data_IF_304917585720
#
_entry.id   IF_304917585720
#
_cell.length_a   1.000
_cell.length_b   1.000
_cell.length_c   1.000
_cell.angle_alpha   90.00
_cell.angle_beta   90.00
_cell.angle_gamma   90.00
#
_symmetry.space_group_name_H-M   'P 1'
#
loop_
_entity.id
_entity.type
_entity.pdbx_description
1 polymer ?
#
# COMPACT_ATOMS: atom_id res chain seq x y z
N UNK A 1 -4.40 2.73 10.40
CA UNK A 1 -3.42 3.14 11.53
C UNK A 1 -4.36 3.93 12.27
N UNK A 2 -5.25 5.24 11.97
CA UNK A 2 -5.80 5.51 13.06
C UNK A 2 -6.49 5.56 13.81
N UNK A 3 -7.60 4.09 13.19
CA UNK A 3 -8.41 3.36 14.45
C UNK A 3 -7.61 2.84 14.96
N UNK A 4 -6.67 2.42 14.81
CA UNK A 4 -6.12 0.87 15.71
C UNK A 4 -5.42 1.99 16.90
N UNK A 5 -4.56 3.10 16.31
CA UNK A 5 -4.25 3.90 17.94
C UNK A 5 -5.21 4.32 18.23
N UNK A 6 -6.71 5.00 18.11
CA UNK A 6 -7.40 5.45 19.03
C UNK A 6 -8.31 4.37 19.78
N UNK A 7 -8.30 3.46 19.27
CA UNK A 7 -8.53 2.02 19.81
C UNK A 7 -7.62 1.50 21.09
N UNK A 8 -5.99 1.39 20.63
CA UNK A 8 -5.44 1.51 21.62
C UNK A 8 -5.37 2.91 22.34
N UNK A 9 -5.50 3.71 22.72
CA UNK A 9 -5.34 4.67 23.52
C UNK A 9 -6.57 4.33 24.35
N UNK A 10 -7.75 4.33 23.59
CA UNK A 10 -8.83 3.65 24.89
C UNK A 10 -8.97 2.54 25.77
N UNK A 11 -8.57 1.72 24.88
CA UNK A 11 -7.76 0.59 25.77
C UNK A 11 -6.54 0.73 26.98
N UNK A 12 -5.84 2.09 26.82
CA UNK A 12 -4.31 2.18 27.24
C UNK A 12 -4.73 3.41 28.01
N UNK A 13 -5.61 3.65 28.81
CA UNK A 13 -5.48 4.84 29.64
C UNK A 13 -3.98 5.53 29.78
N UNK A 14 -3.96 7.11 29.74
CA UNK A 14 -2.42 7.86 29.17
C UNK A 14 -1.27 7.08 28.19
N UNK A 15 -1.66 6.62 27.35
CA UNK A 15 -1.29 6.18 26.50
C UNK A 15 -1.49 7.63 24.94
N UNK A 16 -0.29 7.48 24.34
CA UNK A 16 -0.85 8.37 23.38
C UNK A 16 -0.01 8.07 22.21
N UNK A 17 -0.38 7.73 20.83
CA UNK A 17 0.22 7.10 19.94
C UNK A 17 0.03 8.65 18.53
N UNK A 18 1.39 8.91 18.38
CA UNK A 18 1.32 9.82 17.32
C UNK A 18 1.81 9.45 15.88
N UNK A 19 0.72 9.09 14.67
CA UNK A 19 0.94 9.02 13.57
C UNK A 19 1.60 10.18 12.46
N UNK A 20 2.29 9.31 11.45
CA UNK A 20 3.64 9.65 10.74
C UNK A 20 3.10 8.63 9.26
N UNK A 21 3.02 9.80 8.52
CA UNK A 21 2.38 8.48 7.00
C UNK A 21 2.93 8.82 6.19
N UNK A 22 3.58 7.62 5.11
CA UNK A 22 4.28 8.34 3.84
C UNK A 22 4.35 6.51 3.30
N UNK A 23 4.83 6.88 2.04
CA UNK A 23 5.43 5.70 1.38
C UNK A 23 6.75 5.04 2.35
N UNK A 24 6.51 3.77 2.52
CA UNK A 24 7.12 2.55 3.20
C UNK A 24 8.74 2.45 3.26
N UNK A 25 8.88 3.11 1.76
CA UNK A 25 10.62 3.47 1.57
C UNK A 25 11.05 4.57 1.59
N UNK A 26 10.41 5.52 1.74
CA UNK A 26 10.46 6.78 2.10
C UNK A 26 10.69 6.79 3.93
N UNK A 27 10.10 6.56 4.34
CA UNK A 27 9.82 6.47 6.02
C UNK A 27 10.93 5.55 6.50
N UNK A 28 10.93 4.02 5.83
CA UNK A 28 12.73 3.48 6.29
C UNK A 28 13.55 4.35 6.40
N UNK A 29 14.22 5.10 4.83
CA UNK A 29 15.12 5.99 4.65
C UNK A 29 15.17 7.16 5.68
N UNK A 30 14.30 7.89 5.90
CA UNK A 30 13.99 8.75 7.23
C UNK A 30 14.36 8.29 8.43
N UNK A 31 14.08 7.09 8.70
CA UNK A 31 14.31 6.11 10.03
C UNK A 31 15.86 5.95 9.91
N UNK A 32 16.44 5.65 9.26
CA UNK A 32 18.21 5.47 8.65
C UNK A 32 18.87 6.63 8.53
N UNK A 33 17.99 7.74 8.57
CA UNK A 33 19.18 9.26 8.67
C UNK A 33 18.63 9.80 9.85
N UNK A 34 17.89 9.11 10.91
CA UNK A 34 18.08 8.98 12.24
C UNK A 34 16.59 9.92 12.84
N UNK A 35 15.59 9.94 11.88
CA UNK A 35 13.98 10.20 12.80
C UNK A 35 13.48 9.00 14.02
N UNK A 36 13.44 9.65 14.82
CA UNK A 36 12.54 8.82 15.71
C UNK A 36 11.57 8.14 15.22
N UNK A 37 11.34 6.72 15.68
CA UNK A 37 10.16 6.04 15.63
C UNK A 37 10.18 4.96 16.32
N UNK A 38 9.23 5.07 17.30
CA UNK A 38 9.13 3.75 17.96
C UNK A 38 8.41 2.40 17.63
N UNK A 39 7.61 2.40 16.98
CA UNK A 39 6.74 1.49 15.53
C UNK A 39 6.92 1.72 14.70
N UNK A 40 7.17 1.32 13.65
CA UNK A 40 7.53 1.26 12.08
C UNK A 40 6.70 0.08 11.53
N UNK A 41 5.13 0.43 11.11
CA UNK A 41 4.23 -0.03 10.08
C UNK A 41 4.76 -0.02 8.57
N UNK A 42 4.86 -1.20 7.84
CA UNK A 42 4.95 -1.04 6.47
C UNK A 42 4.32 -1.84 5.58
N UNK A 43 3.95 -1.24 4.40
CA UNK A 43 3.28 -2.20 3.51
C UNK A 43 3.94 -3.16 3.03
N UNK A 44 5.04 -3.52 3.26
CA UNK A 44 6.17 -4.70 3.23
C UNK A 44 6.38 -5.59 3.77
N UNK A 45 7.19 -6.79 4.04
CA UNK A 45 7.98 -7.26 5.32
C UNK A 45 9.37 -6.95 5.09
N UNK A 46 9.61 -6.73 3.51
CA UNK A 46 11.32 -6.26 3.46
C UNK A 46 12.04 -5.08 4.14
N UNK A 47 10.87 -4.00 4.57
CA UNK A 47 11.18 -2.69 5.21
C UNK A 47 11.82 -2.97 6.57
N UNK A 48 10.80 -3.55 7.13
CA UNK A 48 10.78 -3.77 8.62
C UNK A 48 11.88 -4.97 9.10
N UNK A 49 12.18 -5.97 7.94
CA UNK A 49 13.11 -6.94 8.51
C UNK A 49 14.97 -6.00 8.33
N UNK A 50 14.93 -4.93 6.97
CA UNK A 50 15.60 -4.22 6.90
C UNK A 50 16.42 -3.15 8.04
N UNK A 51 15.24 -2.44 9.01
CA UNK A 51 15.91 -2.39 10.47
C UNK A 51 16.36 -3.10 11.28
N UNK A 52 15.72 -4.33 11.31
CA UNK A 52 16.23 -6.11 12.01
C UNK A 52 17.39 -5.61 11.66
N UNK A 53 18.28 -6.37 10.64
CA UNK A 53 19.16 -6.32 9.61
C UNK A 53 20.46 -4.95 10.39
N UNK A 54 19.88 -4.08 10.02
CA UNK A 54 20.48 -2.80 10.30
C UNK A 54 20.69 -2.35 12.16
N UNK A 55 20.31 -3.34 13.05
CA UNK A 55 20.26 -3.72 14.36
C UNK A 55 19.16 -2.34 14.84
N UNK A 56 18.72 -1.69 13.97
CA UNK A 56 17.54 -0.53 14.79
C UNK A 56 16.37 -0.96 15.18
N UNK A 57 15.47 -2.38 15.22
CA UNK A 57 14.43 -3.17 14.98
C UNK A 57 15.32 -3.96 16.20
N UNK A 58 14.06 -5.06 17.10
CA UNK A 58 14.17 -5.97 17.82
C UNK A 58 14.15 -7.00 16.88
N UNK A 59 12.48 -6.91 16.00
CA UNK A 59 12.38 -7.75 15.25
C UNK A 59 11.14 -7.66 14.46
N UNK A 60 11.07 -7.98 13.58
CA UNK A 60 9.93 -7.73 12.12
C UNK A 60 8.72 -9.03 12.34
N UNK A 61 7.27 -8.56 12.35
CA UNK A 61 6.38 -9.35 12.03
C UNK A 61 5.37 -8.84 10.99
N UNK A 62 4.50 -9.80 10.79
CA UNK A 62 3.54 -10.02 9.59
C UNK A 62 1.96 -9.63 10.77
N UNK A 63 1.75 -8.55 10.18
CA UNK A 63 0.44 -8.04 11.06
C UNK A 63 -0.63 -7.66 9.78
N UNK A 64 -0.46 -8.15 8.61
CA UNK A 64 -1.89 -7.85 7.57
C UNK A 64 -1.22 -8.06 6.39
N UNK A 65 -2.13 -8.70 5.31
CA UNK A 65 -2.27 -8.84 3.73
C UNK A 65 -2.94 -8.54 2.82
N UNK A 66 -2.48 -7.76 1.95
CA UNK A 66 -3.36 -7.01 0.73
C UNK A 66 -3.09 -7.70 -0.76
N UNK A 67 -3.88 -7.03 -1.49
CA UNK A 67 -3.86 -7.48 -2.55
C UNK A 67 -3.91 -5.89 -3.83
N UNK A 68 -3.97 -6.33 -5.25
CA UNK A 68 -3.88 -5.27 -5.81
C UNK A 68 -4.57 -5.41 -6.58
N UNK A 69 -5.45 -4.36 -6.51
CA UNK A 69 -6.74 -3.78 -7.60
C UNK A 69 -6.36 -2.32 -8.49
N UNK A 70 -7.52 -2.60 -9.42
CA UNK A 70 -7.26 -1.74 -10.57
C UNK A 70 -8.52 -0.75 -10.26
N UNK A 71 -7.85 0.35 -9.63
CA UNK A 71 -9.41 1.42 -9.93
C UNK A 71 -9.26 2.16 -11.33
N UNK A 72 -10.28 2.27 -11.61
CA UNK A 72 -11.15 2.15 -13.51
C UNK A 72 -11.69 3.89 -13.09
N UNK A 73 -11.14 4.68 -14.24
CA UNK A 73 -12.12 6.00 -14.31
C UNK A 73 -13.44 5.49 -14.98
N UNK A 74 -14.61 6.83 -14.57
CA UNK A 74 -15.64 6.31 -15.18
C UNK A 74 -15.77 6.23 -16.94
N UNK A 75 -16.71 5.44 -17.18
CA UNK A 75 -16.63 4.96 -18.65
C UNK A 75 -15.60 4.24 -19.29
N UNK A 76 -14.60 3.95 -18.53
CA UNK A 76 -13.73 2.75 -19.06
C UNK A 76 -14.55 1.46 -18.98
N UNK A 77 -14.97 0.80 -19.76
CA UNK A 77 -15.15 -0.85 -19.54
C UNK A 77 -14.08 -1.92 -19.29
N UNK A 78 -14.35 -2.10 -18.55
CA UNK A 78 -12.47 -3.05 -18.18
C UNK A 78 -13.30 -4.08 -17.02
N UNK A 79 -13.05 -5.48 -17.03
CA UNK A 79 -13.35 -6.20 -16.15
C UNK A 79 -12.56 -7.00 -15.79
N UNK A 80 -11.94 -7.97 -14.63
CA UNK A 80 -10.94 -8.50 -14.66
C UNK A 80 -10.09 -9.67 -15.60
N UNK A 81 -10.94 -9.80 -16.93
CA UNK A 81 -10.59 -10.71 -17.95
C UNK A 81 -9.87 -9.70 -18.98
N UNK A 82 -10.48 -8.70 -19.39
CA UNK A 82 -9.93 -7.75 -20.02
C UNK A 82 -8.83 -6.99 -19.63
N UNK A 83 -8.89 -6.96 -18.01
CA UNK A 83 -8.18 -5.61 -17.59
C UNK A 83 -6.49 -5.91 -17.96
N UNK A 84 -5.71 -6.98 -18.37
CA UNK A 84 -4.11 -6.83 -19.15
C UNK A 84 -4.30 -6.35 -20.39
N UNK A 85 -5.32 -6.35 -21.14
CA UNK A 85 -5.09 -6.23 -22.87
C UNK A 85 -5.44 -4.59 -22.33
N UNK A 86 -6.75 -4.16 -21.78
CA UNK A 86 -6.75 -2.59 -21.32
C UNK A 86 -5.39 -1.73 -20.88
N UNK A 87 -4.71 -2.53 -19.92
CA UNK A 87 -3.43 -2.11 -19.54
C UNK A 87 -2.31 -1.81 -20.87
N UNK A 88 -2.19 -2.67 -21.42
CA UNK A 88 -1.10 -2.77 -22.19
C UNK A 88 -1.79 -1.82 -23.76
N UNK A 89 -3.06 -1.36 -23.68
CA UNK A 89 -3.21 -0.75 -24.73
C UNK A 89 -2.78 1.02 -24.21
N UNK A 90 -2.20 1.48 -25.57
CA UNK A 90 -0.87 2.80 -25.83
C UNK A 90 -1.88 3.80 -25.00
N UNK A 91 -3.14 3.78 -25.34
CA UNK A 91 -4.12 5.15 -25.73
C UNK A 91 -4.28 5.29 -23.95
N UNK A 92 -4.71 4.22 -22.85
CA UNK A 92 -4.92 3.98 -21.66
C UNK A 92 -3.58 4.55 -21.18
N UNK A 93 -4.05 5.42 -19.83
CA UNK A 93 -3.13 5.99 -19.03
C UNK A 93 -3.13 5.46 -17.43
N UNK A 94 -1.82 4.35 -17.94
CA UNK A 94 -1.70 3.30 -16.30
C UNK A 94 -1.05 4.16 -15.23
N UNK A 95 -1.93 4.44 -14.36
CA UNK A 95 -0.99 4.83 -13.04
C UNK A 95 -0.46 4.04 -12.18
N UNK A 96 0.50 4.31 -11.25
CA UNK A 96 0.76 3.28 -10.14
C UNK A 96 1.32 4.41 -8.94
N UNK A 97 2.01 3.65 -8.42
CA UNK A 97 2.99 4.41 -7.09
C UNK A 97 4.21 3.79 -7.63
N UNK A 98 5.38 4.72 -7.31
CA UNK A 98 6.58 4.84 -7.60
C UNK A 98 7.65 3.37 -6.93
N UNK A 99 7.82 2.56 -7.49
CA UNK A 99 8.73 1.37 -7.15
C UNK A 99 10.25 1.85 -5.99
N UNK A 100 10.17 0.87 -5.70
CA UNK A 100 11.36 1.31 -4.30
C UNK A 100 11.09 2.51 -3.07
N UNK A 101 10.36 3.76 -3.54
CA UNK A 101 9.98 4.39 -2.72
C UNK A 101 8.48 3.59 -1.74
N UNK A 102 7.39 3.09 -2.46
CA UNK A 102 6.57 2.52 -2.27
C UNK A 102 6.09 1.35 -2.51
N UNK A 103 6.12 0.28 -1.84
CA UNK A 103 5.81 -1.22 -1.50
C UNK A 103 4.75 -1.54 -2.86
N UNK A 104 3.83 -0.53 -3.01
CA UNK A 104 2.61 -0.50 -4.25
C UNK A 104 2.97 -0.64 -5.30
N UNK A 105 4.42 0.46 -5.58
CA UNK A 105 4.70 0.40 -7.09
C UNK A 105 5.64 -0.80 -7.33
N UNK A 106 6.60 -1.50 -5.92
CA UNK A 106 6.96 -2.69 -6.75
C UNK A 106 6.24 -4.13 -6.42
N UNK A 107 4.81 -3.74 -6.48
CA UNK A 107 4.27 -5.34 -6.17
C UNK A 107 3.22 -5.11 -7.97
N UNK A 108 3.11 -4.01 -8.14
CA UNK A 108 2.66 -3.28 -9.50
C UNK A 108 3.93 -3.99 -10.71
N UNK A 109 5.09 -3.80 -10.49
CA UNK A 109 6.05 -3.92 -11.02
C UNK A 109 6.44 -5.45 -11.60
N UNK A 110 5.65 -6.30 -10.26
CA UNK A 110 5.81 -7.72 -10.08
C UNK A 110 5.09 -8.90 -10.58
N UNK A 111 3.85 -7.62 -10.70
CA UNK A 111 2.09 -7.98 -11.58
C UNK A 111 2.44 -8.02 -13.04
N UNK A 112 3.39 -6.96 -12.96
CA UNK A 112 3.36 -7.05 -14.53
C UNK A 112 4.70 -7.89 -15.20
N UNK A 113 5.72 -8.42 -14.38
CA UNK A 113 6.76 -9.58 -14.34
C UNK A 113 5.46 -11.16 -14.46
N UNK A 114 4.39 -10.91 -13.89
CA UNK A 114 3.76 -12.06 -14.16
C UNK A 114 2.71 -12.18 -15.10
N UNK A 115 2.30 -10.77 -15.53
CA UNK A 115 1.36 -10.91 -17.09
C UNK A 115 2.61 -11.76 -18.07
N UNK A 116 3.82 -10.89 -17.94
CA UNK A 116 4.30 -11.75 -19.26
C UNK A 116 5.20 -13.09 -19.10
N UNK A 117 5.25 -13.59 -17.62
CA UNK A 117 5.28 -15.00 -17.40
C UNK A 117 3.96 -15.65 -17.65
N UNK A 118 2.80 -14.65 -17.99
CA UNK A 118 1.33 -15.73 -18.60
C UNK A 118 1.15 -15.93 -19.59
N UNK A 119 2.34 -15.68 -20.08
CA UNK A 119 2.56 -15.80 -21.93
C UNK A 119 2.15 -14.39 -22.58
N UNK A 120 2.26 -13.08 -22.22
CA UNK A 120 2.24 -11.57 -22.93
C UNK A 120 3.44 -11.19 -22.90
N UNK A 121 4.42 -12.04 -24.07
CA UNK A 121 5.61 -11.50 -23.98
C UNK A 121 5.75 -9.86 -24.75
N UNK A 122 6.52 -9.75 -23.54
CA UNK A 122 7.47 -7.92 -23.62
C UNK A 122 6.16 -6.98 -22.88
N UNK A 123 5.23 -7.98 -22.07
CA UNK A 123 4.24 -7.13 -21.36
C UNK A 123 5.16 -5.80 -20.50
N UNK A 124 5.97 -6.55 -19.63
CA UNK A 124 6.72 -5.98 -18.51
C UNK A 124 7.34 -4.88 -18.82
N UNK A 125 8.10 -4.59 -20.28
CA UNK A 125 8.50 -3.70 -20.83
C UNK A 125 7.51 -2.76 -21.53
N UNK A 126 6.56 -3.30 -21.88
CA UNK A 126 5.91 -2.01 -22.20
C UNK A 126 4.91 -1.39 -21.44
N UNK A 127 4.24 -2.68 -19.96
CA UNK A 127 3.99 -1.43 -18.92
C UNK A 127 4.50 -0.79 -18.29
N UNK A 128 5.90 -1.21 -17.39
CA UNK A 128 6.85 -0.45 -16.91
C UNK A 128 7.37 0.66 -17.50
N UNK A 129 7.15 0.66 -18.90
CA UNK A 129 7.85 1.83 -19.34
C UNK A 129 6.38 2.94 -19.68
N UNK A 130 5.41 2.60 -19.99
CA UNK A 130 4.20 3.40 -19.76
C UNK A 130 3.61 3.90 -18.23
N UNK A 131 3.83 3.29 -17.37
CA UNK A 131 3.16 3.40 -16.29
C UNK A 131 3.91 4.93 -15.53
N UNK A 132 2.91 5.48 -15.35
CA UNK A 132 2.64 7.12 -14.71
C UNK A 132 3.10 6.89 -13.05
N UNK A 133 3.82 7.19 -12.49
CA UNK A 133 4.53 6.96 -11.43
C UNK A 133 3.97 8.30 -10.51
N UNK A 134 2.43 8.15 -10.03
CA UNK A 134 1.83 9.54 -10.01
C UNK A 134 2.21 9.52 -8.53
N UNK A 135 2.37 8.74 -7.77
CA UNK A 135 2.34 9.06 -6.28
C UNK A 135 3.51 7.94 -5.57
N UNK A 136 4.04 8.12 -4.29
CA UNK A 136 4.87 7.45 -3.05
C UNK A 136 6.28 7.63 -3.32
N UNK A 137 6.69 8.71 -4.52
CA UNK A 137 7.90 9.21 -4.69
C UNK A 137 8.11 10.30 -4.01
N UNK A 138 9.65 10.26 -4.11
CA UNK A 138 10.38 11.37 -3.64
C UNK A 138 9.62 13.15 -4.42
N UNK A 139 9.34 12.90 -5.73
CA UNK A 139 8.59 14.16 -6.75
C UNK A 139 7.74 14.06 -6.81
N UNK A 140 6.93 12.99 -6.10
CA UNK A 140 5.65 13.05 -6.50
C UNK A 140 5.07 14.23 -5.72
N UNK A 141 3.95 14.57 -6.31
CA UNK A 141 2.70 15.63 -5.24
C UNK A 141 2.49 15.38 -3.96
N UNK A 142 2.92 15.98 -3.11
CA UNK A 142 1.91 15.96 -1.64
C UNK A 142 0.20 15.39 -2.25
N UNK A 143 -0.11 14.28 -1.33
CA UNK A 143 -1.39 13.94 -0.83
C UNK A 143 -2.70 15.17 -0.77
N UNK A 144 -3.21 15.46 -1.30
CA UNK A 144 -4.48 16.17 -1.28
C UNK A 144 -4.83 16.22 -0.19
N UNK A 145 -5.23 17.28 1.41
CA UNK A 145 -5.40 17.57 2.59
C UNK A 145 -6.98 17.08 2.55
N UNK A 146 -7.87 17.00 1.82
CA UNK A 146 -9.29 16.74 2.10
C UNK A 146 -9.92 15.57 0.93
N UNK A 147 -9.48 14.98 0.46
CA UNK A 147 -9.42 14.14 -0.53
C UNK A 147 -8.20 13.01 -0.63
N UNK A 148 -9.33 11.98 -1.15
CA UNK A 148 -8.29 10.07 -1.26
C UNK A 148 -7.59 10.82 -2.51
N UNK A 149 -6.07 11.10 -2.55
CA UNK A 149 -4.93 10.66 -3.40
C UNK A 149 -5.31 9.70 -4.73
N UNK A 150 -5.50 8.54 -4.35
CA UNK A 150 -5.95 7.39 -5.69
C UNK A 150 -7.48 7.83 -6.56
N UNK A 151 -8.27 8.48 -5.84
CA UNK A 151 -9.69 8.87 -6.12
C UNK A 151 -9.62 10.17 -7.28
N UNK A 152 -8.50 11.08 -6.25
CA UNK A 152 -8.17 12.54 -7.51
C UNK A 152 -7.89 11.85 -8.68
N UNK A 153 -6.48 11.14 -8.40
CA UNK A 153 -5.61 10.78 -9.24
C UNK A 153 -6.54 10.16 -10.64
N UNK A 154 -7.56 9.54 -10.21
CA UNK A 154 -8.30 9.06 -11.37
C UNK A 154 -9.34 9.46 -11.92
N UNK A 155 -10.24 10.30 -10.83
CA UNK A 155 -11.36 11.16 -10.99
C UNK A 155 -11.10 12.49 -11.69
N UNK A 156 -9.65 13.19 -11.54
CA UNK A 156 -9.04 14.59 -12.20
C UNK A 156 -8.33 13.83 -13.64
N UNK A 157 -8.60 12.71 -13.99
CA UNK A 157 -7.89 12.37 -15.29
C UNK A 157 -6.60 11.87 -15.66
N UNK A 158 -5.89 12.15 -14.59
CA UNK A 158 -3.99 11.76 -14.78
C UNK A 158 -4.12 9.93 -14.60
N UNK A 159 -4.87 9.20 -14.21
CA UNK A 159 -4.83 8.03 -14.97
C UNK A 159 -6.43 7.29 -15.26
N UNK A 160 -6.12 6.66 -15.97
CA UNK A 160 -7.49 5.78 -16.58
C UNK A 160 -7.52 4.61 -15.53
N UNK A 161 -6.49 3.83 -15.61
CA UNK A 161 -6.61 2.52 -14.80
C UNK A 161 -5.10 2.98 -13.49
N UNK A 162 -5.30 2.45 -12.36
CA UNK A 162 -4.37 2.77 -11.28
C UNK A 162 -4.34 1.68 -10.48
N UNK A 163 -3.10 1.14 -10.77
CA UNK A 163 -2.60 0.15 -10.03
C UNK A 163 -2.08 0.29 -8.82
N UNK A 164 -3.22 -0.17 -7.32
CA UNK A 164 -2.98 0.28 -6.12
C UNK A 164 -3.29 -0.80 -5.09
N UNK A 165 -3.33 -0.72 -3.75
CA UNK A 165 -3.52 -2.08 -2.68
C UNK A 165 -5.70 -2.11 -2.83
N UNK A 166 -6.06 -3.25 -2.91
CA UNK A 166 -7.81 -3.61 -3.15
C UNK A 166 -8.41 -2.14 -1.88
N UNK A 167 -7.72 -2.25 -0.48
CA UNK A 167 -7.99 -1.32 0.72
C UNK A 167 -8.23 0.15 -0.50
N UNK A 168 -6.85 0.34 -0.71
CA UNK A 168 -7.01 2.08 -1.07
C UNK A 168 -8.11 1.86 -2.42
N UNK A 169 -8.05 1.27 -2.72
CA UNK A 169 -9.09 1.27 -4.00
C UNK A 169 -10.63 1.70 -3.65
N UNK A 170 -11.18 0.80 -2.69
CA UNK A 170 -12.38 0.64 -2.00
C UNK A 170 -12.72 1.64 -1.07
N UNK A 171 -11.57 2.27 -0.63
CA UNK A 171 -11.80 4.03 -0.07
C UNK A 171 -11.95 4.53 -1.15
N UNK A 172 -11.11 4.79 -2.24
CA UNK A 172 -11.23 5.86 -3.17
C UNK A 172 -12.78 5.53 -3.57
N UNK A 173 -13.16 4.17 -4.17
CA UNK A 173 -14.63 4.19 -4.22
C UNK A 173 -15.80 4.83 -3.18
N UNK A 174 -15.21 4.63 -2.21
CA UNK A 174 -16.55 4.93 -1.16
C UNK A 174 -16.52 6.96 -0.99
N UNK A 175 -15.08 7.24 -1.81
CA UNK A 175 -15.53 8.91 -1.74
C UNK A 175 -15.80 9.60 -2.90
N UNK A 176 -15.74 8.64 -3.90
CA UNK A 176 -15.64 8.76 -5.55
C UNK A 176 -16.28 7.17 -6.02
N UNK A 177 -18.03 7.32 -5.72
CA UNK A 177 -19.08 5.89 -6.50
C UNK A 177 -18.44 6.40 -7.47
N UNK A 178 -18.51 7.09 -8.91
CA UNK A 178 -18.45 6.92 -9.56
C UNK A 178 -17.15 6.05 -10.83
N UNK A 179 -16.53 6.27 -9.73
CA UNK A 179 -15.38 5.25 -10.07
C UNK A 179 -15.25 3.77 -10.19
N UNK A 180 -14.85 3.01 -11.00
CA UNK A 180 -14.82 1.34 -10.72
C UNK A 180 -13.53 0.96 -10.15
N UNK A 181 -13.83 -0.28 -8.69
CA UNK A 181 -12.90 -1.30 -8.93
C UNK A 181 -13.39 -2.49 -9.35
N UNK A 182 -11.76 -2.97 -10.19
CA UNK A 182 -11.65 -4.14 -11.01
C UNK A 182 -11.11 -5.02 -9.90
N UNK A 183 -11.27 -6.51 -10.05
CA UNK A 183 -9.95 -7.16 -9.51
C UNK A 183 -9.17 -7.78 -9.88
N UNK A 184 -7.87 -7.89 -9.83
CA UNK A 184 -7.06 -8.13 -10.57
C UNK A 184 -6.91 -10.08 -10.75
N UNK A 185 -6.95 -10.64 -11.88
CA UNK A 185 -6.63 -12.05 -11.78
C UNK A 185 -5.87 -12.72 -10.90
N UNK A 186 -6.41 -13.18 -10.05
CA UNK A 186 -5.34 -14.20 -9.38
C UNK A 186 -4.13 -15.33 -9.59
N UNK A 187 -3.95 -15.44 -11.49
CA UNK A 187 -2.70 -15.37 -11.82
C UNK A 187 -1.63 -14.83 -11.76
N UNK A 188 -2.21 -13.33 -11.68
CA UNK A 188 -1.07 -12.40 -12.21
C UNK A 188 -0.62 -11.43 -10.43
N UNK A 189 -2.40 -11.84 -9.44
CA UNK A 189 -2.05 -10.60 -8.61
C UNK A 189 -0.62 -10.93 -7.56
N UNK A 190 -0.70 -10.01 -6.61
CA UNK A 190 0.34 -10.23 -5.96
C UNK A 190 -0.13 -10.15 -4.24
N UNK A 191 -0.11 -10.50 -3.58
CA UNK A 191 -0.32 -10.70 -2.09
C UNK A 191 1.28 -9.85 -0.92
N UNK A 192 0.43 -8.92 -1.27
CA UNK A 192 1.64 -8.40 -0.27
C UNK A 192 1.08 -8.60 1.38
N UNK A 193 2.50 -8.87 1.95
CA UNK A 193 2.49 -8.84 3.50
C UNK A 193 2.87 -7.86 4.41
N UNK A 194 2.09 -7.49 5.12
CA UNK A 194 2.72 -6.00 5.72
C UNK A 194 3.41 -6.33 6.90
N UNK A 195 4.33 -5.44 7.09
CA UNK A 195 5.32 -5.84 8.31
C UNK A 195 5.19 -4.61 9.60
N UNK A 196 4.74 -4.95 10.58
CA UNK A 196 5.62 -4.35 12.26
C UNK A 196 6.50 -4.23 12.54
N UNK A 197 7.74 -3.83 13.09
CA UNK A 197 8.71 -3.75 14.23
C UNK A 197 9.13 -2.71 14.71
N UNK A 198 9.18 -2.98 16.02
CA UNK A 198 9.20 -2.33 16.68
C UNK A 198 10.99 -1.76 17.28
N UNK A 199 11.08 -0.55 17.37
CA UNK A 199 12.81 -0.14 17.44
C UNK A 199 13.24 -0.78 18.64
N UNK A 200 14.32 -0.90 19.07
CA UNK A 200 15.56 -1.71 20.02
C UNK A 200 15.03 -0.79 21.01
N UNK A 201 15.14 0.42 20.98
CA UNK A 201 15.43 2.09 22.09
C UNK A 201 14.00 2.21 22.47
N UNK A 202 12.71 1.95 21.95
CA UNK A 202 11.63 2.08 22.31
C UNK A 202 10.62 1.68 23.71
N UNK A 203 10.05 2.65 23.79
CA UNK A 203 9.66 2.11 25.46
C UNK A 203 8.84 1.03 25.68
N UNK A 204 8.06 0.14 26.83
CA UNK A 204 7.47 -0.34 26.53
C UNK A 204 6.05 -0.61 26.17
N UNK A 205 5.51 0.80 25.95
CA UNK A 205 3.82 1.07 25.56
C UNK A 205 4.12 1.13 24.21
N UNK A 206 5.17 1.05 23.11
CA UNK A 206 5.54 0.43 21.47
C UNK A 206 5.27 -0.99 21.15
N UNK A 207 5.69 -2.03 22.72
CA UNK A 207 5.77 -3.41 22.23
C UNK A 207 4.40 -3.59 22.41
N UNK A 208 3.21 -3.31 23.23
CA UNK A 208 2.28 -3.32 23.66
C UNK A 208 1.24 -2.66 22.42
N UNK A 209 1.69 -1.66 22.04
CA UNK A 209 0.93 -1.28 20.43
C UNK A 209 0.77 -2.35 19.35
N UNK A 210 2.31 -2.60 18.94
CA UNK A 210 2.17 -3.92 18.12
C UNK A 210 1.66 -5.13 18.71
N UNK A 211 1.62 -5.40 19.85
CA UNK A 211 0.97 -6.64 20.29
C UNK A 211 -0.67 -6.74 19.97
N UNK A 212 -0.96 -5.51 20.38
CA UNK A 212 -2.64 -4.86 20.06
C UNK A 212 -2.94 -4.93 18.82
N UNK A 213 -1.57 -4.25 17.39
CA UNK A 213 -1.75 -4.66 16.31
C UNK A 213 -2.01 -6.36 15.47
N UNK A 214 -1.83 -7.00 16.61
CA UNK A 214 -1.37 -8.35 16.28
C UNK A 214 -2.37 -9.41 17.16
N UNK A 215 -2.94 -8.41 17.89
CA UNK A 215 -4.27 -9.12 18.38
C UNK A 215 -5.43 -9.21 18.33
N UNK A 216 -6.17 -9.89 18.59
CA UNK A 216 -7.63 -9.99 18.28
C UNK A 216 -8.62 -9.03 18.15
N UNK A 217 -7.74 -7.66 18.83
CA UNK A 217 -9.47 -6.45 18.65
C UNK A 217 -8.38 -5.86 17.74
N UNK A 218 -6.85 -5.69 17.40
CA UNK A 218 -6.69 -4.93 16.06
C UNK A 218 -6.65 -5.47 14.64
N UNK A 219 -6.40 -7.04 14.73
CA UNK A 219 -7.05 -7.63 13.67
C UNK A 219 -8.95 -7.66 13.46
N UNK A 220 -9.14 -7.65 13.98
CA UNK A 220 -10.51 -7.36 13.72
C UNK A 220 -11.08 -5.61 13.03
N UNK A 221 -10.20 -4.87 13.67
CA UNK A 221 -10.38 -3.77 12.82
C UNK A 221 -9.55 -3.23 11.73
N UNK A 222 -8.40 -4.56 11.54
CA UNK A 222 -7.56 -4.31 9.83
C UNK A 222 -8.75 -5.26 8.80
N UNK A 223 -9.37 -6.34 9.00
CA UNK A 223 -10.37 -6.79 9.11
C UNK A 223 -11.80 -6.14 7.77
N UNK A 224 -12.21 -4.92 8.85
CA UNK A 224 -12.92 -4.50 8.95
C UNK A 224 -12.80 -3.26 7.57
N UNK A 225 -11.25 -3.08 7.56
CA UNK A 225 -10.79 -1.73 6.67
C UNK A 225 -10.55 -2.74 4.96
N UNK A 226 -10.92 -4.71 5.28
CA UNK A 226 -10.58 -4.86 3.99
C UNK A 226 -9.16 -5.53 3.40
N UNK A 227 -8.63 -5.72 5.13
CA UNK A 227 -7.00 -6.30 4.78
C UNK A 227 -7.42 -7.70 5.48
N UNK A 228 -6.44 -8.76 5.11
CA UNK A 228 -6.47 -10.34 5.54
C UNK A 228 -5.39 -10.01 6.69
N UNK A 229 -6.21 -11.15 7.54
CA UNK A 229 -5.25 -11.84 8.15
C UNK A 229 -3.58 -12.02 7.84
N UNK A 230 -2.71 -12.11 8.75
CA UNK A 230 -1.44 -12.64 8.20
C UNK A 230 -1.30 -13.86 7.89
#
# INVERSE_FOLDING_TARGET
MTELAAAFEQATPGQRIRLVFGASGMLLERIRYGERADVFASANMEHPQALVADGEARDARSFARNELCALVARGLEVDSQSLVEKMLDARIKLGTSTPKADPSGDYAWTMFERIEQQGHAGAFRALSGKALQLTGGPTSPPPPVDRNVYAALVADGQADIFITYCTNARQALSEQPRLQVVAVPATINVSASYGIAVNKRAPPSADAFADFVLGAAGQALLVRQGFSPP
#
